data_IF_060221084600
#
_entry.id   IF_060221084600
#
_cell.length_a   1.000
_cell.length_b   1.000
_cell.length_c   1.000
_cell.angle_alpha   90.00
_cell.angle_beta   90.00
_cell.angle_gamma   90.00
#
_symmetry.space_group_name_H-M   'P 1'
#
loop_
_entity.id
_entity.type
_entity.pdbx_description
1 polymer ?
#
# COMPACT_ATOMS: atom_id res chain seq x y z
N UNK A 1 -53.46 -76.95 20.67
CA UNK A 1 -52.36 -75.94 21.66
C UNK A 1 -51.86 -75.70 20.97
N UNK A 2 -52.15 -74.47 20.26
CA UNK A 2 -51.71 -73.91 19.14
C UNK A 2 -50.54 -72.80 18.62
N UNK A 3 -49.73 -73.58 18.19
CA UNK A 3 -48.04 -73.32 18.19
C UNK A 3 -48.43 -71.97 17.40
N UNK A 4 -49.35 -72.01 16.29
CA UNK A 4 -49.22 -70.66 15.74
C UNK A 4 -50.08 -69.09 16.35
N UNK A 5 -50.08 -69.42 17.80
CA UNK A 5 -50.17 -68.63 18.72
C UNK A 5 -48.93 -67.72 19.00
N UNK A 6 -47.89 -68.29 19.26
CA UNK A 6 -46.18 -68.56 19.85
C UNK A 6 -45.34 -67.86 18.28
N UNK A 7 -45.72 -68.10 17.73
CA UNK A 7 -45.04 -67.70 16.34
C UNK A 7 -45.51 -66.74 16.04
N UNK A 8 -46.79 -65.98 16.34
CA UNK A 8 -47.36 -64.38 15.91
C UNK A 8 -46.27 -63.63 17.18
N UNK A 9 -46.19 -64.22 18.64
CA UNK A 9 -45.80 -63.32 19.44
C UNK A 9 -44.19 -62.90 19.38
N UNK A 10 -43.73 -64.22 18.35
CA UNK A 10 -42.20 -64.77 18.20
C UNK A 10 -41.79 -63.37 17.04
N UNK A 11 -42.68 -62.95 16.31
CA UNK A 11 -42.31 -62.35 15.33
C UNK A 11 -42.85 -61.19 15.28
N UNK A 12 -43.64 -60.72 16.42
CA UNK A 12 -43.70 -59.20 16.64
C UNK A 12 -42.64 -59.30 17.27
N UNK A 13 -41.99 -59.94 18.29
CA UNK A 13 -40.42 -59.07 19.04
C UNK A 13 -39.19 -59.20 18.36
N UNK A 14 -39.28 -60.12 17.19
CA UNK A 14 -38.32 -60.25 16.35
C UNK A 14 -38.38 -58.92 15.34
N UNK A 15 -39.11 -58.03 15.10
CA UNK A 15 -39.49 -57.01 14.12
C UNK A 15 -38.96 -56.04 15.27
N UNK A 16 -39.45 -55.98 16.81
CA UNK A 16 -39.31 -55.11 17.65
C UNK A 16 -37.83 -55.05 17.78
N UNK A 17 -37.05 -55.95 17.98
CA UNK A 17 -35.61 -55.84 18.28
C UNK A 17 -34.72 -55.60 16.55
N UNK A 18 -35.20 -55.90 15.58
CA UNK A 18 -34.85 -55.56 14.41
C UNK A 18 -34.73 -54.11 13.98
N UNK A 19 -36.07 -53.65 14.68
CA UNK A 19 -36.09 -51.73 14.43
C UNK A 19 -35.80 -50.99 15.22
N UNK A 20 -35.39 -51.81 16.66
CA UNK A 20 -34.13 -51.20 17.88
C UNK A 20 -32.93 -51.22 17.35
N UNK A 21 -32.61 -52.60 16.66
CA UNK A 21 -31.16 -52.23 15.88
C UNK A 21 -30.42 -52.24 15.03
N UNK A 22 -32.03 -51.60 14.12
CA UNK A 22 -31.20 -50.51 13.07
C UNK A 22 -31.56 -49.52 13.36
N UNK A 23 -32.57 -48.87 14.13
CA UNK A 23 -32.60 -47.24 14.56
C UNK A 23 -31.48 -47.21 15.87
N UNK A 24 -30.63 -47.93 16.35
CA UNK A 24 -29.56 -47.79 17.15
C UNK A 24 -27.91 -47.57 16.11
N UNK A 25 -28.28 -48.52 15.16
CA UNK A 25 -27.10 -48.20 14.29
C UNK A 25 -27.18 -47.11 13.42
N UNK A 26 -28.08 -46.77 13.06
CA UNK A 26 -28.57 -45.25 12.36
C UNK A 26 -28.26 -44.38 13.51
N UNK A 27 -28.68 -44.41 15.36
CA UNK A 27 -28.02 -43.46 15.45
C UNK A 27 -26.38 -42.76 16.08
N UNK A 28 -25.55 -44.17 15.74
CA UNK A 28 -24.37 -44.04 15.36
C UNK A 28 -23.96 -43.45 13.99
N UNK A 29 -23.82 -42.08 13.97
CA UNK A 29 -23.17 -41.53 13.15
C UNK A 29 -22.71 -39.89 13.49
N UNK A 30 -22.33 -39.40 15.18
CA UNK A 30 -22.62 -38.04 15.27
C UNK A 30 -20.60 -37.62 14.72
N UNK A 31 -20.08 -37.94 13.82
CA UNK A 31 -19.00 -36.89 13.50
C UNK A 31 -19.60 -35.34 12.59
N UNK A 32 -20.59 -34.83 13.18
CA UNK A 32 -21.12 -33.59 12.77
C UNK A 32 -20.45 -32.25 13.38
N UNK A 33 -19.81 -32.64 14.49
CA UNK A 33 -19.67 -30.75 16.11
C UNK A 33 -18.19 -30.94 14.98
N UNK A 34 -17.06 -31.96 14.04
CA UNK A 34 -16.11 -31.25 14.83
C UNK A 34 -15.59 -30.02 12.89
N UNK A 35 -15.94 -31.02 12.25
CA UNK A 35 -16.97 -30.02 10.64
C UNK A 35 -17.57 -28.91 10.58
N UNK A 36 -18.49 -29.05 11.33
CA UNK A 36 -19.22 -27.90 12.26
C UNK A 36 -18.69 -26.43 13.02
N UNK A 37 -17.73 -27.20 13.94
CA UNK A 37 -16.92 -26.17 14.38
C UNK A 37 -15.64 -25.90 13.92
N UNK A 38 -15.30 -26.52 12.37
CA UNK A 38 -14.25 -25.91 11.56
C UNK A 38 -14.79 -24.53 11.10
N UNK A 39 -16.42 -24.91 10.26
CA UNK A 39 -17.12 -24.17 9.36
C UNK A 39 -17.17 -22.65 9.90
N UNK A 40 -17.28 -23.01 11.43
CA UNK A 40 -17.83 -21.48 12.00
C UNK A 40 -16.69 -20.93 12.21
N UNK A 41 -15.66 -21.50 12.89
CA UNK A 41 -13.68 -20.49 12.71
C UNK A 41 -13.25 -20.19 11.59
N UNK A 42 -13.50 -20.72 10.39
CA UNK A 42 -13.54 -20.16 8.83
C UNK A 42 -14.63 -19.19 8.44
N UNK A 43 -15.84 -19.37 9.07
CA UNK A 43 -16.40 -17.73 8.84
C UNK A 43 -15.90 -17.11 9.54
N UNK A 44 -15.53 -16.87 10.93
CA UNK A 44 -15.58 -16.06 11.71
C UNK A 44 -13.94 -15.26 11.01
N UNK A 45 -12.67 -16.07 10.41
CA UNK A 45 -11.68 -15.71 10.32
C UNK A 45 -11.69 -14.78 8.68
N UNK A 46 -13.39 -15.45 7.92
CA UNK A 46 -13.13 -14.67 6.86
C UNK A 46 -13.87 -13.34 7.24
N UNK A 47 -14.40 -13.44 7.90
CA UNK A 47 -15.47 -11.57 8.71
C UNK A 47 -13.92 -10.96 9.45
N UNK A 48 -12.88 -11.51 10.28
CA UNK A 48 -11.90 -10.55 10.65
C UNK A 48 -10.95 -10.51 9.18
N UNK A 49 -10.66 -11.01 9.02
CA UNK A 49 -10.05 -10.84 7.34
C UNK A 49 -10.62 -9.90 6.93
N UNK A 50 -12.15 -9.38 6.19
CA UNK A 50 -12.63 -8.71 5.48
C UNK A 50 -12.87 -7.34 6.49
N UNK A 51 -13.08 -7.43 7.78
CA UNK A 51 -12.64 -6.14 8.68
C UNK A 51 -11.37 -6.11 8.49
N UNK A 52 -10.35 -6.11 8.66
CA UNK A 52 -9.01 -5.99 8.26
C UNK A 52 -9.00 -5.56 7.28
N UNK A 53 -9.75 -5.89 5.93
CA UNK A 53 -9.14 -5.12 4.34
C UNK A 53 -9.97 -4.21 4.31
N UNK A 54 -11.23 -4.26 4.98
CA UNK A 54 -12.15 -2.64 5.14
C UNK A 54 -10.85 -1.93 5.98
N UNK A 55 -10.49 -2.17 7.23
CA UNK A 55 -9.97 -0.88 7.63
C UNK A 55 -8.21 -0.48 6.88
N UNK A 56 -7.91 -1.59 6.07
CA UNK A 56 -6.47 -1.09 5.64
C UNK A 56 -6.81 -0.23 4.35
N UNK A 57 -8.40 -0.69 3.46
CA UNK A 57 -8.61 -0.01 2.62
C UNK A 57 -9.03 1.76 3.14
N UNK A 58 -9.80 1.78 4.08
CA UNK A 58 -9.90 3.00 4.70
C UNK A 58 -8.79 3.78 4.85
N UNK A 59 -7.84 3.08 5.36
CA UNK A 59 -6.44 3.54 5.44
C UNK A 59 -5.97 4.28 4.40
N UNK A 60 -5.95 3.10 3.57
CA UNK A 60 -5.46 3.27 1.97
C UNK A 60 -6.30 4.70 1.19
N UNK A 61 -7.98 4.79 2.22
CA UNK A 61 -8.39 5.99 1.37
C UNK A 61 -8.20 7.24 1.89
N UNK A 62 -7.90 7.22 3.29
CA UNK A 62 -7.69 8.33 4.01
C UNK A 62 -6.07 8.81 3.72
N UNK A 63 -5.30 7.85 3.45
CA UNK A 63 -4.03 8.27 2.73
C UNK A 63 -4.31 8.83 1.58
N UNK A 64 -4.53 8.59 0.79
CA UNK A 64 -5.32 9.02 -0.93
C UNK A 64 -6.27 10.09 -0.43
N UNK A 65 -7.04 10.25 0.50
CA UNK A 65 -7.88 10.89 0.44
C UNK A 65 -6.92 12.59 1.59
N UNK A 66 -6.05 12.24 2.12
CA UNK A 66 -4.66 13.11 2.47
C UNK A 66 -4.14 13.77 1.05
N UNK A 67 -4.10 12.61 -0.17
CA UNK A 67 -3.43 13.03 -0.93
C UNK A 67 -4.40 13.37 -2.14
N UNK A 68 -5.70 13.34 -2.13
CA UNK A 68 -7.13 13.75 -3.17
C UNK A 68 -7.08 14.77 -2.78
N UNK A 69 -6.49 16.12 -2.08
CA UNK A 69 -6.96 17.38 -2.81
C UNK A 69 -5.97 17.74 -3.61
N UNK A 70 -5.06 17.01 -4.51
CA UNK A 70 -4.32 17.62 -5.06
C UNK A 70 -4.55 16.66 -6.68
N UNK A 71 -5.82 15.45 -6.92
CA UNK A 71 -6.07 14.83 -8.41
C UNK A 71 -5.87 16.59 -9.50
N UNK A 72 -5.17 16.30 -9.91
CA UNK A 72 -4.89 17.41 -11.17
C UNK A 72 -3.86 16.64 -11.80
N UNK A 73 -4.03 16.48 -13.56
CA UNK A 73 -2.89 16.62 -13.95
C UNK A 73 -1.82 17.76 -13.93
N UNK A 74 -0.51 17.14 -13.04
CA UNK A 74 0.22 17.79 -12.75
C UNK A 74 0.80 18.27 -14.13
N UNK A 75 0.43 19.16 -14.75
CA UNK A 75 0.88 20.00 -15.96
C UNK A 75 1.34 21.39 -15.20
N UNK A 76 2.89 21.13 -15.73
CA UNK A 76 3.65 22.00 -15.39
C UNK A 76 3.10 23.58 -15.27
N UNK A 77 2.86 24.73 -14.43
CA UNK A 77 2.83 25.75 -14.71
C UNK A 77 3.81 26.92 -14.68
N UNK A 78 4.10 26.55 -16.22
CA UNK A 78 5.38 28.02 -16.77
C UNK A 78 5.27 29.24 -16.61
N UNK A 79 4.00 29.49 -16.10
CA UNK A 79 3.30 31.19 -16.13
C UNK A 79 3.26 31.46 -14.75
N UNK A 80 3.24 30.29 -13.73
CA UNK A 80 3.39 30.72 -12.49
C UNK A 80 5.07 30.47 -11.63
N UNK A 81 5.36 29.67 -12.64
CA UNK A 81 7.11 29.66 -12.00
C UNK A 81 7.79 30.83 -12.74
N UNK A 82 7.33 31.47 -13.89
CA UNK A 82 8.02 32.57 -14.65
C UNK A 82 7.70 33.58 -13.62
N UNK A 83 6.98 33.82 -13.10
CA UNK A 83 5.88 35.28 -12.25
C UNK A 83 6.73 35.03 -11.05
N UNK A 84 7.03 33.87 -10.49
CA UNK A 84 8.18 33.81 -9.20
C UNK A 84 9.55 33.65 -9.55
N UNK A 85 10.26 33.02 -9.94
CA UNK A 85 11.69 33.54 -10.54
C UNK A 85 12.03 33.96 -11.10
N UNK A 86 10.96 35.04 -11.76
CA UNK A 86 11.52 36.35 -13.21
C UNK A 86 12.27 35.69 -14.36
N UNK A 87 12.32 34.33 -14.64
CA UNK A 87 13.14 33.07 -15.34
C UNK A 87 11.97 32.27 -16.04
N UNK A 88 12.84 31.91 -17.41
CA UNK A 88 11.94 30.82 -17.85
C UNK A 88 11.96 29.70 -17.17
N UNK A 89 11.77 28.71 -16.61
CA UNK A 89 12.20 27.60 -15.86
C UNK A 89 11.31 26.23 -17.25
N UNK A 90 11.84 25.78 -17.86
CA UNK A 90 11.31 24.19 -18.10
C UNK A 90 10.94 23.00 -17.36
N UNK A 91 9.78 22.52 -18.29
CA UNK A 91 9.19 21.49 -16.94
C UNK A 91 10.65 20.65 -16.79
N UNK A 92 10.90 19.82 -15.57
CA UNK A 92 11.54 18.69 -15.22
C UNK A 92 12.94 19.17 -14.79
N UNK A 93 13.34 20.50 -15.06
CA UNK A 93 14.34 21.34 -15.25
C UNK A 93 15.62 21.22 -13.55
N UNK A 94 15.57 20.70 -13.59
CA UNK A 94 16.14 20.16 -11.93
C UNK A 94 17.27 20.78 -11.30
N UNK A 95 17.59 21.90 -12.39
CA UNK A 95 18.61 23.34 -12.05
C UNK A 95 18.19 24.01 -11.36
N UNK A 96 16.51 24.01 -10.73
CA UNK A 96 15.69 24.80 -10.56
C UNK A 96 15.93 24.31 -8.94
N UNK A 97 16.20 23.51 -8.47
CA UNK A 97 16.86 23.16 -6.92
C UNK A 97 17.94 23.35 -6.72
N UNK A 98 17.62 24.10 -5.31
CA UNK A 98 18.94 24.73 -4.69
C UNK A 98 20.46 23.56 -4.74
N UNK A 99 21.40 23.81 -4.80
CA UNK A 99 22.89 23.24 -4.86
C UNK A 99 22.82 21.99 -6.17
N UNK A 100 21.77 22.18 -7.37
CA UNK A 100 21.88 20.70 -8.14
C UNK A 100 22.55 21.59 -9.91
N UNK A 101 24.08 21.54 -9.51
CA UNK A 101 24.33 22.15 -10.35
C UNK A 101 24.60 21.59 -11.85
N UNK A 102 24.66 22.15 -13.42
CA UNK A 102 24.72 21.32 -14.64
C UNK A 102 25.68 20.00 -14.52
N UNK A 103 26.35 19.97 -13.81
CA UNK A 103 27.15 18.78 -13.68
C UNK A 103 26.67 17.36 -12.51
N UNK A 104 25.73 18.16 -11.61
CA UNK A 104 24.92 17.21 -10.94
C UNK A 104 23.89 16.42 -11.68
N UNK A 105 23.20 17.46 -12.37
CA UNK A 105 22.23 17.00 -13.10
C UNK A 105 22.42 15.76 -14.25
N UNK A 106 23.69 16.06 -14.77
CA UNK A 106 24.24 14.75 -15.87
C UNK A 106 24.35 13.86 -15.11
N UNK A 107 25.39 13.60 -13.52
CA UNK A 107 24.77 12.48 -12.64
C UNK A 107 23.45 11.70 -12.53
N UNK A 108 22.33 12.36 -12.53
CA UNK A 108 20.91 11.86 -12.01
C UNK A 108 20.47 11.43 -13.33
N UNK A 109 20.56 12.05 -14.17
CA UNK A 109 20.19 12.02 -15.90
C UNK A 109 20.97 10.47 -16.12
N UNK A 110 22.25 10.00 -15.73
CA UNK A 110 22.75 8.24 -16.05
C UNK A 110 21.93 7.65 -15.46
N UNK A 111 21.26 8.04 -13.81
CA UNK A 111 20.75 7.12 -12.70
C UNK A 111 19.26 7.12 -13.45
N UNK A 112 19.02 7.45 -14.24
CA UNK A 112 17.53 7.93 -15.00
C UNK A 112 16.69 8.79 -14.31
N UNK A 113 17.50 9.49 -13.48
CA UNK A 113 16.76 10.26 -12.46
C UNK A 113 16.49 11.95 -13.75
N UNK A 114 15.73 12.02 -14.09
CA UNK A 114 15.29 13.09 -15.34
C UNK A 114 13.70 13.93 -14.45
N UNK A 115 13.13 13.62 -13.94
CA UNK A 115 11.81 14.45 -13.59
C UNK A 115 12.13 14.82 -12.28
N UNK A 116 11.35 15.90 -12.09
CA UNK A 116 11.00 16.79 -10.62
C UNK A 116 10.06 15.42 -9.77
N UNK A 117 8.73 14.72 -10.38
CA UNK A 117 8.63 13.66 -9.88
C UNK A 117 9.75 12.06 -9.26
N UNK A 118 10.54 11.92 -10.30
CA UNK A 118 11.63 11.24 -9.98
C UNK A 118 12.53 11.09 -8.78
N UNK A 119 13.17 12.79 -8.86
CA UNK A 119 13.67 13.16 -7.52
C UNK A 119 13.02 13.15 -6.87
N UNK A 120 11.60 13.65 -6.41
CA UNK A 120 10.96 13.70 -5.25
C UNK A 120 10.93 12.59 -4.12
N UNK A 121 10.70 11.34 -5.25
CA UNK A 121 10.39 10.09 -4.81
C UNK A 121 11.55 9.21 -4.11
N UNK A 122 12.80 9.80 -4.41
CA UNK A 122 14.03 9.25 -4.21
C UNK A 122 14.03 9.70 -3.00
N UNK A 123 15.52 8.84 -2.26
CA UNK A 123 15.96 8.63 -0.87
C UNK A 123 16.69 9.69 -0.95
N UNK A 124 17.27 10.31 0.37
CA UNK A 124 18.35 11.16 0.19
C UNK A 124 19.22 10.49 0.14
N UNK A 125 19.63 8.94 0.91
CA UNK A 125 21.03 8.29 0.80
C UNK A 125 21.02 7.73 -0.60
N UNK A 126 19.74 7.72 -1.58
CA UNK A 126 20.04 7.51 -3.31
C UNK A 126 20.96 8.23 -3.80
N UNK A 127 20.31 9.86 -3.41
CA UNK A 127 21.10 11.06 -3.91
C UNK A 127 22.44 11.26 -3.32
N UNK A 128 22.74 10.61 -2.40
CA UNK A 128 24.14 11.19 -1.89
C UNK A 128 25.09 9.60 -2.64
N UNK A 129 24.35 8.45 -2.90
CA UNK A 129 25.11 7.59 -4.07
C UNK A 129 25.42 8.08 -5.34
N UNK A 130 24.21 8.72 -5.49
CA UNK A 130 24.81 9.19 -7.01
C UNK A 130 25.69 10.12 -7.00
N UNK A 131 25.63 11.22 -5.85
CA UNK A 131 26.69 12.08 -6.01
C UNK A 131 27.90 11.39 -5.58
N UNK A 132 28.19 10.34 -5.02
CA UNK A 132 29.53 9.63 -4.77
C UNK A 132 30.01 8.74 -5.55
N UNK A 133 28.99 8.82 -6.72
CA UNK A 133 29.88 7.95 -8.07
C UNK A 133 30.29 8.75 -8.92
N UNK A 134 30.03 10.30 -8.78
CA UNK A 134 30.49 11.50 -9.62
C UNK A 134 31.88 11.40 -8.90
N UNK A 135 32.61 11.22 -8.12
CA UNK A 135 33.79 11.56 -7.02
C UNK A 135 33.49 12.29 -6.07
N UNK A 136 35.00 12.64 -5.32
CA UNK A 136 34.96 13.57 -3.90
C UNK A 136 34.85 14.93 -4.25
N UNK A 137 34.57 15.33 -5.19
CA UNK A 137 33.87 16.89 -5.93
C UNK A 137 32.34 17.12 -5.33
N UNK A 138 31.68 15.92 -5.16
CA UNK A 138 30.45 16.40 -4.96
C UNK A 138 30.00 15.82 -3.53
N UNK A 139 30.74 15.54 -2.88
CA UNK A 139 31.02 15.62 -0.96
C UNK A 139 30.50 17.03 -0.11
N UNK A 140 30.97 17.71 -1.09
CA UNK A 140 30.64 18.97 -0.46
C UNK A 140 29.14 19.56 -0.34
N UNK A 141 28.30 19.12 -1.42
CA UNK A 141 26.96 19.33 -1.44
C UNK A 141 26.08 18.35 -0.28
N UNK A 142 25.02 18.91 -0.40
CA UNK A 142 23.97 18.18 0.67
C UNK A 142 22.40 17.94 0.19
N UNK A 143 22.52 16.57 -0.20
CA UNK A 143 21.07 16.65 -1.02
C UNK A 143 20.03 16.05 -0.18
N UNK A 144 20.28 16.24 1.30
CA UNK A 144 18.68 16.15 2.14
C UNK A 144 17.87 16.78 1.91
N UNK A 145 18.00 18.48 0.97
CA UNK A 145 17.08 19.34 0.61
C UNK A 145 16.55 18.92 -0.53
N UNK A 146 17.02 17.93 -1.59
CA UNK A 146 16.63 18.06 -3.22
C UNK A 146 15.15 17.68 -3.47
N UNK A 147 15.02 15.98 -2.71
CA UNK A 147 13.25 15.80 -2.87
C UNK A 147 12.82 16.17 -2.58
N UNK A 148 12.69 17.10 -1.56
CA UNK A 148 11.55 18.50 -0.60
C UNK A 148 11.67 19.01 -2.02
N UNK A 149 12.39 19.58 -2.51
CA UNK A 149 12.36 20.63 -3.40
C UNK A 149 11.59 20.23 -4.77
N UNK A 150 12.35 19.47 -4.96
CA UNK A 150 11.53 18.68 -6.26
C UNK A 150 10.39 18.35 -6.47
N UNK A 151 9.57 18.01 -5.00
CA UNK A 151 8.17 17.11 -4.62
C UNK A 151 7.57 18.84 -4.80
N UNK A 152 8.27 19.95 -4.25
CA UNK A 152 7.42 21.37 -4.51
C UNK A 152 7.81 21.79 -5.71
N UNK A 153 8.31 21.32 -6.58
CA UNK A 153 8.59 21.59 -8.46
C UNK A 153 7.69 20.79 -8.60
N UNK A 154 7.60 19.58 -8.59
CA UNK A 154 6.45 18.87 -9.30
C UNK A 154 4.89 18.92 -8.90
N UNK A 155 4.32 19.50 -7.49
CA UNK A 155 3.53 20.29 -7.16
C UNK A 155 2.88 21.82 -7.45
N UNK A 156 3.96 22.28 -8.55
CA UNK A 156 4.11 23.58 -8.77
C UNK A 156 3.53 24.77 -7.55
N UNK A 157 4.14 24.40 -6.65
CA UNK A 157 4.36 25.42 -5.04
C UNK A 157 5.23 26.33 -5.42
N UNK A 158 5.39 26.37 -6.60
CA UNK A 158 6.93 28.00 -6.99
C UNK A 158 7.04 28.92 -6.04
N UNK A 159 5.79 29.47 -5.19
CA UNK A 159 5.87 30.44 -4.39
C UNK A 159 6.63 30.03 -2.65
N UNK A 160 6.11 28.64 -2.62
CA UNK A 160 6.88 28.17 -1.45
C UNK A 160 7.91 27.72 -1.68
N UNK A 161 8.60 27.02 -2.67
CA UNK A 161 10.23 26.74 -2.85
C UNK A 161 10.64 28.04 -2.96
N UNK A 162 10.10 29.16 -3.65
CA UNK A 162 11.04 30.59 -3.91
C UNK A 162 11.64 31.08 -2.43
N UNK A 163 10.22 30.82 -1.06
CA UNK A 163 10.38 31.01 0.27
C UNK A 163 11.56 30.50 0.90
N UNK A 164 11.42 28.95 0.40
CA UNK A 164 12.21 28.16 1.07
C UNK A 164 13.85 28.35 1.08
N UNK A 165 14.32 28.86 -0.72
CA UNK A 165 15.29 29.20 -0.91
C UNK A 165 15.96 30.77 -0.35
N UNK A 166 15.01 31.43 -0.30
CA UNK A 166 15.30 32.71 0.17
C UNK A 166 15.80 32.66 1.81
N UNK A 167 15.27 31.77 2.45
CA UNK A 167 15.68 31.87 3.99
C UNK A 167 16.55 30.68 3.95
N UNK A 168 16.50 29.56 3.30
CA UNK A 168 17.72 29.09 3.67
C UNK A 168 18.93 28.71 1.97
N UNK A 169 19.26 29.82 2.16
CA UNK A 169 20.08 30.42 0.71
C UNK A 169 21.56 29.82 1.10
N UNK A 170 21.73 28.93 2.42
CA UNK A 170 23.16 28.25 2.73
C UNK A 170 22.58 26.50 2.12
N UNK A 171 21.71 25.88 1.71
CA UNK A 171 21.29 24.50 2.10
C UNK A 171 21.21 24.12 3.52
N UNK A 172 20.96 24.78 4.66
CA UNK A 172 21.40 23.92 6.09
C UNK A 172 20.18 23.97 6.41
N UNK A 173 19.25 22.72 6.46
CA UNK A 173 18.36 22.57 7.88
C UNK A 173 18.55 22.41 9.28
#
# INVERSE_FOLDING_TARGET
>A
MDNSNLTFWLLLLAVGIIGFLIGYFLRGGGKGNKSQQEILELKSKIQSLEAELLSCQHSLDNAKAAQTGQGQVHTFDFKAAKKIFGKTIKQDDLKVIEGIGPKIVGLFHNYNIKTWDALAHITVAKCKEVLESGGDRYRVHDPASWPMQAMMCYENKWKELHRWQVEHKHGKL
#
